data_IF_588267326221
#
_entry.id   IF_588267326221
#
_cell.length_a   1.000
_cell.length_b   1.000
_cell.length_c   1.000
_cell.angle_alpha   90.00
_cell.angle_beta   90.00
_cell.angle_gamma   90.00
#
_symmetry.space_group_name_H-M   'P 1'
#
loop_
_entity.id
_entity.type
_entity.pdbx_description
1 polymer ?
#
# COMPACT_ATOMS: atom_id res chain seq x y z
N UNK A 1 -4.50 -9.43 1.56
CA UNK A 1 -5.18 -10.25 1.81
C UNK A 1 -5.05 -11.60 1.68
N UNK A 2 -5.47 -11.85 0.51
CA UNK A 2 -6.51 -13.14 0.14
C UNK A 2 -4.92 -14.19 0.00
N UNK A 3 -3.93 -13.58 -0.18
CA UNK A 3 -2.85 -14.50 -0.46
C UNK A 3 -2.30 -15.27 0.68
N UNK A 4 -2.61 -13.94 1.98
CA UNK A 4 -2.29 -14.70 3.42
C UNK A 4 -3.64 -15.53 3.99
N UNK A 5 -4.86 -15.14 3.39
CA UNK A 5 -5.95 -16.44 3.85
C UNK A 5 -5.61 -17.49 3.49
N UNK A 6 -4.83 -17.61 1.92
CA UNK A 6 -4.74 -18.88 1.22
C UNK A 6 -3.36 -19.22 1.85
N UNK A 7 -2.61 -18.39 2.69
CA UNK A 7 -1.35 -19.39 3.37
C UNK A 7 -1.96 -19.68 4.74
N UNK A 8 -2.98 -19.23 5.40
CA UNK A 8 -3.80 -19.49 6.47
C UNK A 8 -4.62 -21.17 5.95
N UNK A 9 -4.46 -21.44 5.10
CA UNK A 9 -5.41 -22.65 4.33
C UNK A 9 -6.63 -22.37 4.31
N UNK A 10 -7.62 -20.83 3.81
CA UNK A 10 -8.55 -20.90 3.61
C UNK A 10 -8.63 -21.34 2.61
N UNK A 11 -10.36 -21.77 1.33
CA UNK A 11 -10.52 -22.21 0.52
C UNK A 11 -9.46 -20.88 -0.63
N UNK A 12 -9.04 -21.73 -1.76
CA UNK A 12 -8.43 -20.62 -2.47
C UNK A 12 -9.23 -20.51 -3.91
N UNK A 13 -10.21 -21.65 -4.36
CA UNK A 13 -10.95 -21.56 -5.44
C UNK A 13 -12.46 -22.59 -4.63
N UNK A 14 -13.54 -21.61 -5.64
CA UNK A 14 -15.24 -22.33 -5.29
C UNK A 14 -15.51 -21.03 -4.99
N UNK A 15 -16.98 -20.93 -4.82
CA UNK A 15 -17.62 -19.87 -5.12
C UNK A 15 -18.40 -19.44 -3.57
N UNK A 16 -17.24 -19.93 -2.27
CA UNK A 16 -16.95 -19.66 -1.23
C UNK A 16 -15.81 -19.02 -0.41
N UNK A 17 -14.66 -18.90 -1.74
CA UNK A 17 -13.66 -18.63 -1.50
C UNK A 17 -13.24 -17.47 -0.74
N UNK A 18 -14.12 -15.96 -1.21
CA UNK A 18 -14.16 -14.92 -0.58
C UNK A 18 -14.56 -14.62 0.18
N UNK A 19 -15.65 -15.57 0.39
CA UNK A 19 -15.71 -15.22 2.18
C UNK A 19 -15.13 -15.04 3.35
N UNK A 20 -13.39 -14.94 3.74
CA UNK A 20 -12.79 -14.76 4.36
C UNK A 20 -13.05 -13.35 4.53
N UNK A 21 -12.14 -12.90 2.94
CA UNK A 21 -11.90 -11.66 2.68
C UNK A 21 -13.56 -10.56 2.76
N UNK A 22 -14.93 -10.91 2.38
CA UNK A 22 -15.80 -10.47 2.77
C UNK A 22 -15.80 -10.21 4.36
N UNK A 23 -16.14 -11.42 5.28
CA UNK A 23 -15.79 -11.34 6.57
C UNK A 23 -15.03 -9.99 7.18
N UNK A 24 -13.69 -10.29 6.70
CA UNK A 24 -12.49 -9.11 7.06
C UNK A 24 -12.95 -7.84 7.20
N UNK A 25 -13.48 -7.47 5.59
CA UNK A 25 -14.20 -6.12 5.22
C UNK A 25 -15.11 -5.93 6.33
N UNK A 26 -16.31 -6.45 6.23
CA UNK A 26 -17.41 -6.35 7.56
C UNK A 26 -16.93 -6.27 8.83
N UNK A 27 -15.95 -6.89 9.33
CA UNK A 27 -15.62 -6.16 10.42
C UNK A 27 -14.74 -5.10 10.16
N UNK A 28 -13.91 -4.51 9.41
CA UNK A 28 -13.43 -3.61 9.25
C UNK A 28 -14.57 -2.55 9.08
N UNK A 29 -15.54 -2.87 8.61
CA UNK A 29 -16.75 -1.65 8.28
C UNK A 29 -17.63 -1.61 9.52
N UNK A 30 -17.68 -2.30 10.19
CA UNK A 30 -18.66 -2.04 11.47
C UNK A 30 -17.62 -1.65 12.68
N UNK A 31 -16.28 -2.08 11.95
CA UNK A 31 -15.43 -1.15 13.75
C UNK A 31 -15.41 0.54 13.21
N UNK A 32 -15.30 0.77 11.96
CA UNK A 32 -14.82 1.77 11.21
C UNK A 32 -16.30 2.98 11.79
N UNK A 33 -17.39 2.01 11.40
CA UNK A 33 -18.26 3.23 11.73
C UNK A 33 -18.59 3.18 13.07
N UNK A 34 -18.38 2.03 14.01
CA UNK A 34 -18.90 2.21 15.56
C UNK A 34 -17.71 3.69 16.05
N UNK A 35 -16.20 3.45 15.44
CA UNK A 35 -15.46 4.02 16.16
C UNK A 35 -14.89 4.90 15.41
N UNK A 36 -14.81 5.53 14.60
CA UNK A 36 -14.39 6.09 13.63
C UNK A 36 -12.69 5.85 13.35
N UNK A 37 -12.01 7.15 13.68
CA UNK A 37 -10.53 7.74 13.54
C UNK A 37 -9.68 6.63 14.62
N UNK A 38 -9.99 6.69 15.94
CA UNK A 38 -10.16 6.12 17.14
C UNK A 38 -9.74 4.42 16.70
N UNK A 39 -10.55 3.95 16.22
CA UNK A 39 -10.21 2.24 15.69
C UNK A 39 -8.78 1.97 14.58
N UNK A 40 -8.66 2.67 13.74
CA UNK A 40 -7.41 2.63 13.22
C UNK A 40 -6.51 2.97 13.67
N UNK A 41 -6.57 4.02 14.82
CA UNK A 41 -5.26 4.47 15.53
C UNK A 41 -4.76 3.42 16.40
N UNK A 42 -5.55 2.61 17.17
CA UNK A 42 -5.39 1.80 18.35
C UNK A 42 -4.46 0.38 17.37
N UNK A 43 -5.59 0.07 16.21
CA UNK A 43 -4.91 -1.08 15.97
C UNK A 43 -3.64 -0.95 15.15
N UNK A 44 -3.68 0.39 15.04
CA UNK A 44 -2.18 0.35 14.28
C UNK A 44 -1.06 0.52 14.76
N UNK A 45 -1.29 0.39 16.55
CA UNK A 45 0.17 0.39 17.36
C UNK A 45 0.49 -1.17 17.75
N UNK A 46 -0.85 -2.06 17.70
CA UNK A 46 -0.89 -4.03 18.02
C UNK A 46 -0.46 -4.10 16.20
N UNK A 47 -0.90 -3.76 15.41
CA UNK A 47 -0.38 -4.05 14.21
C UNK A 47 0.91 -3.79 13.65
N UNK A 48 1.69 -2.68 13.75
CA UNK A 48 2.68 -2.16 13.78
C UNK A 48 3.72 -2.92 14.91
N UNK A 49 3.93 -2.83 15.69
CA UNK A 49 4.39 -4.26 17.01
C UNK A 49 4.25 -5.23 16.34
N UNK A 50 3.39 -5.95 15.75
CA UNK A 50 3.48 -7.53 15.14
C UNK A 50 4.31 -7.23 13.88
N UNK A 51 4.18 -6.67 13.15
CA UNK A 51 4.91 -6.57 11.84
C UNK A 51 6.54 -5.95 11.82
N UNK A 52 6.91 -5.43 13.04
CA UNK A 52 7.80 -5.11 13.33
C UNK A 52 9.13 -6.34 13.79
N UNK A 53 8.14 -7.09 15.06
CA UNK A 53 8.56 -8.10 15.36
C UNK A 53 8.79 -9.08 14.31
N UNK A 54 7.64 -9.46 13.13
CA UNK A 54 7.86 -10.40 12.17
C UNK A 54 8.80 -10.16 11.17
N UNK A 55 8.95 -8.89 11.18
CA UNK A 55 10.10 -8.65 9.78
C UNK A 55 11.56 -8.80 10.66
N UNK A 56 11.99 -8.06 11.56
CA UNK A 56 12.96 -8.28 12.58
C UNK A 56 13.42 -9.94 12.83
N UNK A 57 12.22 -10.64 12.61
CA UNK A 57 12.55 -11.92 12.58
C UNK A 57 13.09 -12.70 11.97
N UNK A 58 12.44 -12.60 10.46
CA UNK A 58 12.44 -13.05 9.18
C UNK A 58 13.73 -12.78 8.71
N UNK A 59 14.21 -11.29 9.05
CA UNK A 59 15.46 -10.74 8.72
C UNK A 59 16.66 -11.04 9.61
N UNK A 60 16.58 -11.85 10.40
CA UNK A 60 17.68 -12.53 11.34
C UNK A 60 17.60 -14.14 10.72
N UNK A 61 16.24 -14.65 11.10
CA UNK A 61 16.45 -16.30 11.45
C UNK A 61 16.06 -16.32 10.09
N UNK A 62 15.56 -16.30 8.92
CA UNK A 62 15.71 -16.59 7.49
C UNK A 62 17.22 -17.04 6.95
N UNK A 63 18.05 -15.87 7.30
CA UNK A 63 19.60 -15.55 6.73
C UNK A 63 20.35 -17.25 7.30
N UNK A 64 19.77 -16.92 8.91
CA UNK A 64 20.68 -18.16 9.50
C UNK A 64 20.34 -19.66 9.02
N UNK A 65 19.13 -19.90 8.92
CA UNK A 65 18.70 -21.13 8.05
C UNK A 65 18.92 -21.36 6.73
N UNK A 66 19.21 -20.33 5.82
CA UNK A 66 19.30 -20.30 4.15
C UNK A 66 21.02 -20.22 4.52
N UNK A 67 21.91 -20.35 5.30
CA UNK A 67 23.55 -20.32 5.60
C UNK A 67 24.41 -18.62 5.35
N UNK A 68 23.43 -17.62 5.78
CA UNK A 68 23.59 -16.39 5.76
C UNK A 68 23.77 -15.73 4.52
N UNK A 69 23.95 -14.35 4.43
CA UNK A 69 23.52 -13.17 3.83
C UNK A 69 24.72 -13.49 2.27
N UNK A 70 25.59 -14.08 2.58
CA UNK A 70 26.41 -14.31 1.67
C UNK A 70 26.12 -15.19 0.55
N UNK A 71 25.77 -16.29 1.39
CA UNK A 71 25.05 -17.53 0.20
C UNK A 71 24.07 -17.23 -0.78
N UNK A 72 23.01 -15.96 0.27
CA UNK A 72 21.48 -15.61 -0.13
C UNK A 72 21.69 -14.80 -1.83
N UNK A 73 22.97 -13.93 -1.74
CA UNK A 73 23.33 -13.09 -2.52
C UNK A 73 24.15 -13.81 -3.75
N UNK A 74 24.69 -14.74 -3.30
CA UNK A 74 25.42 -15.54 -4.17
C UNK A 74 24.53 -16.44 -5.34
N UNK A 75 23.60 -16.52 -5.15
CA UNK A 75 22.45 -17.63 -5.27
C UNK A 75 21.36 -16.85 -6.69
N UNK A 76 21.38 -14.99 -6.04
CA UNK A 76 20.72 -14.40 -7.08
C UNK A 76 21.56 -14.54 -8.45
N UNK A 77 20.61 -14.21 -9.60
CA UNK A 77 21.41 -13.73 -10.63
C UNK A 77 22.02 -12.46 -10.79
N UNK A 78 23.27 -12.33 -11.12
CA UNK A 78 24.39 -11.00 -11.07
C UNK A 78 23.29 -9.66 -11.74
N UNK A 79 22.53 -10.12 -12.55
CA UNK A 79 21.72 -9.22 -13.49
C UNK A 79 20.48 -8.68 -12.49
N UNK A 80 20.04 -9.54 -11.38
CA UNK A 80 19.08 -9.19 -10.67
C UNK A 80 19.71 -8.28 -9.53
N UNK A 81 20.96 -7.79 -9.02
CA UNK A 81 21.41 -7.36 -8.31
C UNK A 81 21.97 -6.23 -7.70
N UNK A 82 22.05 -5.56 -9.21
CA UNK A 82 22.43 -3.84 -9.30
C UNK A 82 21.06 -3.65 -10.59
N UNK A 83 20.47 -2.95 -10.79
CA UNK A 83 20.17 -1.84 -11.84
C UNK A 83 20.31 -2.07 -13.31
N UNK A 84 20.52 -2.49 -14.24
CA UNK A 84 20.81 -2.79 -15.81
C UNK A 84 21.58 -1.08 -15.78
N UNK A 85 22.82 -0.94 -16.56
CA UNK A 85 23.04 0.33 -17.19
C UNK A 85 22.25 0.85 -18.31
N UNK A 86 22.00 2.41 -18.11
CA UNK A 86 21.17 2.69 -19.50
C UNK A 86 22.10 2.33 -20.32
N UNK A 87 21.07 1.56 -21.52
CA UNK A 87 21.76 1.67 -23.24
C UNK A 87 22.08 2.97 -23.71
N UNK A 88 22.46 3.15 -25.06
CA UNK A 88 23.41 4.24 -25.56
C UNK A 88 22.53 5.40 -26.12
N UNK A 89 20.66 5.13 -26.00
CA UNK A 89 19.68 6.09 -26.31
C UNK A 89 18.41 6.17 -24.95
N UNK A 90 18.93 5.22 -24.36
CA UNK A 90 17.88 5.10 -22.87
C UNK A 90 18.43 5.80 -21.54
N UNK A 91 17.45 6.38 -20.86
CA UNK A 91 17.94 6.83 -19.62
C UNK A 91 17.83 5.61 -18.20
N UNK A 92 17.62 4.57 -19.19
CA UNK A 92 17.71 3.24 -17.88
C UNK A 92 16.69 3.27 -17.28
N UNK A 93 16.92 2.25 -16.20
CA UNK A 93 15.71 1.83 -14.90
C UNK A 93 16.00 2.43 -14.09
N UNK A 94 17.53 2.78 -14.20
CA UNK A 94 17.85 4.31 -13.03
C UNK A 94 16.98 5.20 -12.48
N UNK A 95 16.75 5.87 -13.54
CA UNK A 95 16.12 7.64 -14.29
C UNK A 95 14.76 6.95 -13.61
N UNK A 96 13.71 6.16 -14.28
CA UNK A 96 12.75 5.13 -13.65
C UNK A 96 12.90 5.34 -11.97
N UNK A 97 13.42 4.49 -11.15
CA UNK A 97 13.70 4.33 -9.75
C UNK A 97 13.90 5.51 -9.31
N UNK A 98 14.77 6.47 -9.54
CA UNK A 98 14.69 7.86 -8.95
C UNK A 98 13.93 8.28 -9.03
N UNK A 99 13.10 8.76 -10.68
CA UNK A 99 11.86 9.79 -10.78
C UNK A 99 10.40 9.15 -9.61
N UNK A 100 10.52 7.49 -10.03
CA UNK A 100 9.51 7.19 -8.84
C UNK A 100 9.99 7.58 -7.49
N UNK A 101 11.19 6.90 -7.11
CA UNK A 101 11.58 7.35 -5.55
C UNK A 101 11.39 8.69 -4.80
N UNK A 102 11.33 9.50 -5.74
CA UNK A 102 11.47 11.02 -5.86
C UNK A 102 10.02 11.26 -5.84
N UNK A 103 9.00 10.67 -6.34
CA UNK A 103 7.41 11.52 -6.80
C UNK A 103 6.67 10.20 -5.73
N UNK A 104 7.57 9.49 -5.32
CA UNK A 104 6.24 8.83 -4.20
C UNK A 104 6.85 9.11 -2.95
N UNK A 105 8.41 10.09 -2.79
CA UNK A 105 8.66 10.52 -1.32
C UNK A 105 7.47 12.05 -1.10
N UNK A 106 7.44 12.91 -2.61
CA UNK A 106 6.67 14.31 -2.41
C UNK A 106 5.22 13.61 -2.20
N UNK A 107 4.57 12.91 -3.07
CA UNK A 107 3.23 12.36 -2.92
C UNK A 107 2.67 11.72 -1.84
N UNK A 108 3.64 11.37 -1.00
CA UNK A 108 3.18 10.69 0.50
C UNK A 108 2.61 11.76 1.47
N UNK A 109 2.89 12.96 1.43
CA UNK A 109 2.22 13.88 2.48
C UNK A 109 0.90 14.56 1.67
N UNK A 110 1.08 14.36 0.16
CA UNK A 110 -0.51 15.13 -0.41
C UNK A 110 -1.60 13.84 -0.62
N UNK A 111 -2.18 13.00 0.14
CA UNK A 111 -2.53 11.79 0.51
C UNK A 111 -3.89 12.51 1.75
N UNK A 112 -5.13 12.58 1.20
CA UNK A 112 -6.05 12.94 1.68
C UNK A 112 -6.03 12.24 3.44
N UNK A 113 -5.60 10.64 3.74
CA UNK A 113 -5.24 10.11 4.32
C UNK A 113 -4.29 10.47 5.74
N UNK A 114 -2.98 10.93 5.07
CA UNK A 114 -1.98 11.37 5.60
C UNK A 114 -2.78 12.72 6.49
N UNK A 115 -3.24 13.72 5.69
CA UNK A 115 -3.61 15.35 5.95
C UNK A 115 -4.78 14.71 7.43
N UNK A 116 -5.70 13.54 6.87
CA UNK A 116 -6.98 13.12 8.10
C UNK A 116 -5.76 12.86 9.70
N UNK A 117 -4.31 12.00 9.38
CA UNK A 117 -3.61 11.72 10.49
C UNK A 117 -3.27 13.28 11.56
N UNK A 118 -2.80 13.53 10.80
CA UNK A 118 -1.61 15.08 10.64
C UNK A 118 -2.74 15.60 11.71
N UNK A 119 -3.88 16.38 11.54
CA UNK A 119 -5.22 17.17 11.76
C UNK A 119 -5.86 16.54 12.81
N UNK A 120 -5.92 14.70 13.22
CA UNK A 120 -5.88 14.39 14.63
C UNK A 120 -4.84 14.54 15.31
N UNK A 121 -4.10 15.03 14.81
CA UNK A 121 -3.34 14.96 16.61
C UNK A 121 -3.11 15.99 16.90
N UNK A 122 -2.69 15.68 18.78
CA UNK A 122 -3.19 16.32 19.73
C UNK A 122 -2.65 17.92 19.74
N UNK A 123 -1.24 18.18 19.06
CA UNK A 123 -0.77 18.91 19.12
C UNK A 123 0.77 19.22 17.90
N UNK A 124 1.81 19.82 17.17
CA UNK A 124 2.46 19.82 16.28
C UNK A 124 3.33 19.08 17.28
N UNK A 125 4.00 19.06 18.44
CA UNK A 125 4.75 18.74 19.03
C UNK A 125 5.01 17.25 18.96
N UNK A 126 3.69 16.44 18.85
CA UNK A 126 3.38 15.06 18.21
C UNK A 126 4.15 15.08 16.90
N UNK A 127 3.69 15.65 15.99
CA UNK A 127 3.84 15.37 14.86
C UNK A 127 5.28 15.66 14.59
N UNK A 128 5.71 16.68 14.79
CA UNK A 128 7.47 16.57 14.95
C UNK A 128 8.14 15.78 15.44
N UNK A 129 8.03 14.72 16.78
CA UNK A 129 7.99 13.58 17.03
C UNK A 129 7.97 12.46 16.71
N UNK A 130 6.60 12.42 15.41
CA UNK A 130 6.65 11.10 14.66
C UNK A 130 7.60 11.64 13.34
N UNK A 131 7.81 12.83 13.14
CA UNK A 131 8.71 12.56 11.55
C UNK A 131 9.91 12.47 12.23
N UNK A 132 10.77 12.89 13.52
CA UNK A 132 12.03 12.34 13.35
C UNK A 132 11.96 10.54 13.52
N UNK A 133 11.04 10.02 13.77
CA UNK A 133 11.13 8.66 13.55
C UNK A 133 10.78 8.24 12.21
N UNK A 134 10.14 8.75 11.60
CA UNK A 134 9.82 8.56 9.97
C UNK A 134 10.93 7.69 9.21
N UNK A 135 12.71 8.09 9.46
CA UNK A 135 13.88 7.60 8.45
C UNK A 135 14.04 5.87 9.31
N UNK A 136 13.47 5.64 10.57
CA UNK A 136 13.84 4.41 11.30
C UNK A 136 12.48 3.39 10.52
N UNK A 137 11.95 4.00 10.69
CA UNK A 137 10.27 3.31 9.83
C UNK A 137 10.67 2.82 8.41
N UNK A 138 11.10 3.91 7.92
CA UNK A 138 11.78 3.69 6.00
C UNK A 138 12.94 2.77 6.23
N UNK A 139 13.53 2.92 7.20
CA UNK A 139 14.67 1.82 6.82
C UNK A 139 14.23 -0.10 7.66
N UNK A 140 13.40 0.29 8.35
CA UNK A 140 12.68 -1.59 8.37
C UNK A 140 12.08 -2.22 7.07
N UNK A 141 11.01 -1.23 6.58
CA UNK A 141 10.78 -1.05 4.95
C UNK A 141 11.37 -1.69 4.21
N UNK A 142 12.74 -1.40 4.18
CA UNK A 142 13.97 -1.61 2.96
C UNK A 142 14.78 -2.70 3.50
N UNK A 143 14.28 -2.99 4.63
CA UNK A 143 14.73 -4.20 5.17
C UNK A 143 13.89 -5.95 4.62
N UNK A 144 12.70 -5.76 4.69
CA UNK A 144 11.82 -6.07 3.76
C UNK A 144 11.94 -6.22 2.21
N UNK A 145 12.79 -5.98 1.25
CA UNK A 145 13.39 -5.87 0.11
C UNK A 145 13.99 -7.00 -0.11
N UNK A 146 14.93 -7.48 1.30
CA UNK A 146 15.59 -8.61 0.63
C UNK A 146 14.84 -9.88 1.15
N UNK A 147 13.34 -9.91 1.66
CA UNK A 147 12.61 -11.12 1.68
C UNK A 147 12.70 -11.78 0.14
N UNK A 148 12.64 -10.81 -0.80
CA UNK A 148 12.55 -10.76 -2.20
C UNK A 148 13.95 -11.94 -2.60
N UNK A 149 15.15 -11.73 -2.01
CA UNK A 149 16.15 -12.53 -2.43
C UNK A 149 16.28 -13.93 -1.81
N UNK A 150 15.81 -13.76 -0.38
CA UNK A 150 15.86 -14.93 0.26
C UNK A 150 14.59 -15.52 -0.34
N UNK A 151 13.44 -15.36 -0.92
CA UNK A 151 12.99 -16.29 -1.92
C UNK A 151 13.63 -17.17 -2.74
N UNK A 152 14.58 -15.91 -3.12
CA UNK A 152 15.36 -16.86 -4.96
C UNK A 152 15.96 -18.04 -4.01
N UNK A 153 16.82 -17.60 -2.75
CA UNK A 153 17.51 -18.37 -2.63
C UNK A 153 17.21 -19.80 -2.08
N UNK A 154 15.70 -19.64 -1.17
CA UNK A 154 15.04 -20.70 -0.74
C UNK A 154 13.97 -21.63 -1.82
N UNK A 155 14.58 -21.21 -2.96
CA UNK A 155 13.70 -21.44 -4.34
C UNK A 155 13.83 -23.28 -4.18
N UNK A 156 14.38 -23.83 -3.87
CA UNK A 156 14.16 -25.38 -3.98
C UNK A 156 13.09 -25.61 -2.88
N UNK A 157 13.08 -25.20 -1.69
CA UNK A 157 12.60 -25.20 -0.13
C UNK A 157 11.35 -24.68 -0.53
N UNK A 158 10.82 -23.75 -1.38
CA UNK A 158 9.61 -23.28 -1.79
C UNK A 158 9.17 -23.94 -3.20
N UNK A 159 9.55 -24.81 -3.74
CA UNK A 159 9.41 -25.46 -4.92
C UNK A 159 8.46 -26.82 -4.56
N UNK A 160 7.78 -26.96 -3.69
CA UNK A 160 7.28 -27.95 -2.75
C UNK A 160 5.65 -28.06 -3.60
N UNK A 161 4.88 -29.62 -3.58
CA UNK A 161 4.15 -29.47 -3.75
C UNK A 161 2.94 -28.98 -3.70
N UNK A 162 3.24 -28.69 -2.10
CA UNK A 162 2.47 -27.64 -1.12
C UNK A 162 2.42 -26.64 -1.27
N UNK A 163 2.83 -26.10 -1.86
CA UNK A 163 2.97 -24.31 -2.56
C UNK A 163 2.59 -24.03 -3.97
N UNK A 164 2.62 -25.26 -4.81
CA UNK A 164 2.42 -24.95 -5.88
C UNK A 164 1.40 -24.46 -6.26
N UNK A 165 -0.44 -24.80 -6.05
CA UNK A 165 -1.30 -24.22 -5.82
C UNK A 165 -1.49 -23.04 -5.94
N UNK A 166 -0.65 -22.38 -4.69
CA UNK A 166 -0.25 -20.93 -4.28
C UNK A 166 0.28 -20.13 -5.18
N UNK A 167 1.16 -20.86 -5.29
CA UNK A 167 2.54 -20.61 -6.25
C UNK A 167 1.98 -19.65 -7.90
N UNK A 168 0.89 -20.58 -8.49
CA UNK A 168 0.36 -20.83 -9.55
C UNK A 168 -0.83 -19.75 -9.38
N UNK A 169 -1.85 -19.99 -8.37
CA UNK A 169 -2.77 -18.09 -8.29
C UNK A 169 -1.71 -16.96 -8.17
N UNK A 170 -1.19 -16.86 -7.19
CA UNK A 170 -0.70 -15.72 -6.36
C UNK A 170 0.93 -15.53 -7.08
N UNK A 171 1.56 -15.83 -7.88
CA UNK A 171 2.84 -15.85 -8.19
C UNK A 171 3.65 -15.68 -7.29
N UNK A 172 4.70 -14.34 -7.86
CA UNK A 172 5.20 -13.95 -6.31
C UNK A 172 5.00 -13.20 -5.50
N UNK A 173 3.86 -12.80 -5.31
CA UNK A 173 2.76 -12.27 -4.09
C UNK A 173 2.81 -13.14 -3.05
N UNK A 174 3.02 -14.70 -3.22
CA UNK A 174 2.95 -15.71 -2.15
C UNK A 174 4.43 -16.05 -1.76
N UNK A 175 5.32 -15.17 -1.81
CA UNK A 175 7.24 -15.72 -1.72
C UNK A 175 7.11 -15.39 -0.09
N UNK A 176 6.50 -13.98 0.20
CA UNK A 176 6.66 -13.50 1.57
C UNK A 176 5.83 -14.97 3.00
N UNK A 177 4.52 -15.59 2.39
CA UNK A 177 3.73 -16.18 2.81
C UNK A 177 4.76 -17.77 3.19
N UNK A 178 5.19 -17.93 1.77
CA UNK A 178 6.06 -19.40 1.67
C UNK A 178 7.03 -19.34 2.48
N UNK A 179 7.95 -18.18 2.57
CA UNK A 179 9.18 -17.83 3.33
C UNK A 179 8.88 -18.48 5.13
N UNK A 180 7.78 -17.59 5.02
CA UNK A 180 6.61 -17.93 7.22
C UNK A 180 6.52 -19.07 7.22
N UNK A 181 5.96 -19.60 6.42
CA UNK A 181 5.44 -21.37 6.38
C UNK A 181 6.74 -22.38 6.16
N UNK A 182 7.47 -22.23 5.91
CA UNK A 182 8.87 -22.89 5.56
C UNK A 182 9.86 -22.86 6.86
N UNK A 183 10.19 -21.91 7.19
CA UNK A 183 10.85 -21.50 8.07
C UNK A 183 10.54 -21.24 9.91
N UNK A 184 9.73 -21.17 9.81
CA UNK A 184 9.26 -20.68 11.28
C UNK A 184 8.07 -21.95 11.83
N UNK A 185 7.81 -21.93 13.39
CA UNK A 185 6.85 -22.53 13.74
C UNK A 185 5.52 -22.14 13.49
N UNK A 186 4.65 -23.36 13.63
CA UNK A 186 3.08 -22.72 13.39
C UNK A 186 2.60 -21.92 13.75
N UNK A 187 2.94 -21.76 14.86
CA UNK A 187 2.39 -20.91 16.42
C UNK A 187 2.50 -18.84 16.00
N UNK A 188 3.81 -19.15 15.32
CA UNK A 188 4.67 -18.04 15.05
C UNK A 188 3.83 -17.40 13.93
N UNK A 189 3.83 -18.38 13.10
CA UNK A 189 3.44 -18.05 11.40
C UNK A 189 1.73 -17.33 11.34
N UNK A 190 1.24 -18.26 12.37
CA UNK A 190 -0.18 -17.41 12.57
C UNK A 190 -0.46 -16.30 12.84
N UNK A 191 0.86 -15.69 13.65
CA UNK A 191 0.86 -14.44 14.62
C UNK A 191 1.19 -13.79 13.45
N UNK A 192 2.52 -14.15 12.01
CA UNK A 192 3.15 -13.11 11.43
C UNK A 192 2.12 -13.46 10.16
N UNK A 193 1.32 -14.39 9.82
CA UNK A 193 -0.02 -13.95 8.93
C UNK A 193 -1.12 -13.20 9.31
N UNK A 194 -1.31 -13.05 10.67
CA UNK A 194 -2.27 -12.42 11.31
C UNK A 194 -2.06 -10.75 10.83
N UNK A 195 -0.61 -10.56 11.39
CA UNK A 195 -0.31 -9.31 11.47
C UNK A 195 -0.03 -8.73 10.24
N UNK A 196 0.09 -9.28 8.73
CA UNK A 196 0.26 -8.79 7.52
C UNK A 196 -1.19 -8.64 6.83
N UNK A 197 -2.66 -9.58 7.93
CA UNK A 197 -4.09 -9.38 6.73
C UNK A 197 -4.37 -7.78 8.21
N UNK A 198 -3.62 -7.96 9.10
CA UNK A 198 -4.58 -6.82 10.01
C UNK A 198 -3.54 -5.49 9.20
N UNK A 199 -2.62 -5.74 8.86
CA UNK A 199 -1.51 -4.81 8.49
C UNK A 199 -2.35 -4.29 6.98
N UNK A 200 -2.88 -5.04 6.35
CA UNK A 200 -3.58 -4.52 4.68
C UNK A 200 -5.09 -3.75 5.31
N UNK A 201 -5.91 -4.28 6.51
CA UNK A 201 -7.23 -3.28 6.99
C UNK A 201 -6.98 -1.88 8.10
N UNK A 202 -5.84 -1.54 8.21
CA UNK A 202 -5.90 -0.69 9.25
C UNK A 202 -5.52 0.62 8.15
N UNK A 203 -4.91 0.37 6.61
CA UNK A 203 -4.66 1.44 5.95
C UNK A 203 -6.47 1.79 5.08
N UNK A 204 -6.82 0.76 5.08
CA UNK A 204 -7.89 0.82 4.47
C UNK A 204 -8.95 1.73 4.85
N UNK A 205 -9.23 1.24 6.23
CA UNK A 205 -9.94 2.01 6.91
C UNK A 205 -9.59 3.70 7.47
N UNK A 206 -8.76 4.09 7.26
CA UNK A 206 -8.00 5.51 7.58
C UNK A 206 -8.30 5.68 5.79
N UNK A 207 -7.96 5.59 5.01
CA UNK A 207 -7.97 5.61 3.76
C UNK A 207 -9.97 6.19 3.41
N UNK A 208 -10.82 5.05 3.84
CA UNK A 208 -11.96 5.22 3.50
C UNK A 208 -12.53 6.47 4.09
N UNK A 209 -12.36 6.57 5.73
CA UNK A 209 -12.76 7.86 6.26
C UNK A 209 -12.08 9.08 5.67
N UNK A 210 -10.55 9.33 5.24
CA UNK A 210 -10.43 10.18 4.60
C UNK A 210 -11.38 10.47 3.30
N UNK A 211 -11.48 9.45 2.42
CA UNK A 211 -12.32 9.75 1.44
C UNK A 211 -13.90 10.17 1.61
N UNK A 212 -14.45 9.69 2.59
CA UNK A 212 -15.55 10.13 2.88
C UNK A 212 -15.98 11.69 3.86
N UNK A 213 -14.96 11.66 4.40
CA UNK A 213 -15.03 12.92 4.89
C UNK A 213 -14.52 14.27 3.83
N UNK A 214 -13.77 14.06 2.87
CA UNK A 214 -13.86 15.02 1.63
C UNK A 214 -14.85 14.97 0.90
N UNK A 215 -15.72 13.83 0.65
CA UNK A 215 -16.71 13.92 0.25
C UNK A 215 -17.96 14.85 1.02
N UNK A 216 -18.62 14.42 2.32
CA UNK A 216 -19.04 15.11 2.91
C UNK A 216 -18.47 16.41 3.05
N UNK A 217 -17.75 17.35 3.22
CA UNK A 217 -17.27 18.21 3.74
C UNK A 217 -17.25 19.13 2.35
N UNK A 218 -16.74 18.92 0.64
CA UNK A 218 -16.54 19.08 -0.41
C UNK A 218 -17.40 18.80 -1.02
N UNK A 219 -18.43 18.09 -0.66
CA UNK A 219 -19.40 17.72 -1.84
C UNK A 219 -20.98 18.10 -0.84
N UNK A 220 -21.05 16.98 -0.29
CA UNK A 220 -22.43 17.50 0.43
C UNK A 220 -22.68 18.86 1.17
N UNK A 221 -21.95 18.79 1.72
CA UNK A 221 -22.18 20.66 2.66
C UNK A 221 -22.15 21.79 1.46
N UNK A 222 -21.12 21.73 0.56
CA UNK A 222 -21.00 22.94 -0.26
C UNK A 222 -22.35 22.64 -1.23
N UNK A 223 -23.02 21.50 -2.23
CA UNK A 223 -23.46 21.66 -2.96
C UNK A 223 -24.99 20.99 -2.95
N UNK A 224 -25.44 20.13 -1.59
CA UNK A 224 -26.05 19.24 -1.11
C UNK A 224 -26.92 19.71 -0.15
N UNK A 225 -26.34 20.31 0.85
CA UNK A 225 -27.22 20.94 2.04
C UNK A 225 -26.21 21.81 2.88
N UNK A 226 -25.81 23.12 2.35
CA UNK A 226 -25.40 24.23 3.21
C UNK A 226 -25.59 24.42 4.96
N UNK A 227 -24.45 24.24 5.37
CA UNK A 227 -24.92 24.71 6.96
C UNK A 227 -25.32 22.76 7.72
N UNK A 228 -25.46 22.04 7.25
CA UNK A 228 -25.43 20.81 7.59
C UNK A 228 -25.04 20.59 9.36
N UNK A 229 -25.23 20.49 10.10
CA UNK A 229 -24.60 20.20 11.69
C UNK A 229 -23.96 19.07 11.59
N UNK A 230 -23.36 19.35 12.60
CA UNK A 230 -21.83 18.22 13.03
C UNK A 230 -22.50 17.21 13.07
N UNK A 231 -23.19 16.94 13.77
CA UNK A 231 -24.50 15.62 13.71
C UNK A 231 -24.82 14.62 12.03
N UNK A 232 -24.85 15.66 11.32
CA UNK A 232 -25.74 15.33 9.80
C UNK A 232 -23.99 14.77 9.60
N UNK A 233 -23.29 15.64 9.30
CA UNK A 233 -22.09 15.57 8.66
C UNK A 233 -21.32 14.19 8.87
N UNK A 234 -21.20 13.96 10.73
CA UNK A 234 -20.35 12.57 10.81
C UNK A 234 -21.61 11.58 10.42
N UNK A 235 -22.68 11.42 10.46
CA UNK A 235 -23.45 10.47 10.09
C UNK A 235 -23.54 10.01 8.68
N UNK A 236 -23.47 11.43 7.48
CA UNK A 236 -22.89 11.17 6.04
C UNK A 236 -21.77 10.34 5.61
N UNK A 237 -21.04 10.85 6.49
CA UNK A 237 -19.32 10.56 5.98
C UNK A 237 -18.89 9.24 6.84
N UNK A 238 -19.86 8.85 7.91
CA UNK A 238 -19.89 7.33 8.06
C UNK A 238 -20.81 6.57 6.92
N UNK A 239 -21.81 6.55 6.34
CA UNK A 239 -22.47 6.19 5.54
C UNK A 239 -21.62 6.00 3.80
N UNK A 240 -21.26 7.23 3.84
CA UNK A 240 -20.19 7.10 2.55
C UNK A 240 -18.68 6.62 2.66
N UNK A 241 -18.51 6.70 4.04
CA UNK A 241 -17.71 5.32 4.17
C UNK A 241 -17.78 3.79 3.92
N UNK A 242 -19.05 3.02 4.62
CA UNK A 242 -19.47 2.02 4.31
C UNK A 242 -19.50 1.96 2.71
N UNK A 243 -20.26 3.22 2.08
CA UNK A 243 -20.19 3.15 0.02
C UNK A 243 -18.67 2.98 -0.12
N UNK A 244 -18.28 3.58 0.41
CA UNK A 244 -16.56 3.55 0.06
C UNK A 244 -15.63 1.79 0.06
N UNK A 245 -15.93 1.26 0.88
CA UNK A 245 -15.45 0.03 1.71
C UNK A 245 -16.04 -1.03 1.05
N UNK A 246 -17.70 -0.64 0.25
CA UNK A 246 -18.08 -1.62 -0.48
C UNK A 246 -17.58 -1.63 -1.51
N UNK A 247 -17.35 -0.48 -2.42
CA UNK A 247 -17.14 -0.34 -4.02
C UNK A 247 -15.47 -0.81 -3.60
N UNK A 248 -14.89 -0.47 -2.68
CA UNK A 248 -13.63 -0.81 -2.90
C UNK A 248 -13.24 -2.87 -2.77
N UNK A 249 -14.10 -3.36 -1.58
CA UNK A 249 -14.27 -4.64 -1.99
C UNK A 249 -15.41 -5.20 -3.18
N UNK A 250 -16.15 -4.72 -4.27
CA UNK A 250 -16.22 -5.12 -5.35
C UNK A 250 -15.12 -4.88 -6.30
N UNK A 251 -14.21 -3.72 -6.02
CA UNK A 251 -13.17 -3.44 -7.09
C UNK A 251 -12.34 -4.87 -7.13
N UNK A 252 -12.10 -5.33 -5.46
CA UNK A 252 -10.84 -6.08 -5.21
C UNK A 252 -11.36 -7.62 -6.04
N UNK A 253 -12.64 -7.54 -5.61
CA UNK A 253 -13.66 -8.92 -6.41
C UNK A 253 -13.45 -9.24 -8.14
N UNK A 254 -13.61 -8.25 -8.84
CA UNK A 254 -13.73 -7.95 -9.66
C UNK A 254 -12.76 -7.78 -10.65
N UNK A 255 -11.49 -7.35 -10.19
CA UNK A 255 -10.41 -6.88 -10.82
C UNK A 255 -9.21 -8.01 -10.45
N UNK A 256 -8.54 -8.57 -11.46
CA UNK A 256 -7.15 -9.41 -10.74
C UNK A 256 -6.26 -9.06 -10.44
N UNK A 257 -6.34 -9.44 -9.08
CA UNK A 257 -5.34 -9.16 -7.81
C UNK A 257 -3.80 -8.61 -8.39
N UNK A 258 -3.35 -9.27 -8.93
CA UNK A 258 -1.76 -8.79 -10.27
C UNK A 258 -1.78 -7.35 -10.35
N UNK A 259 -2.68 -6.56 -10.85
CA UNK A 259 -2.58 -5.39 -10.93
C UNK A 259 -2.23 -4.46 -9.30
N UNK A 260 -2.54 -5.09 -8.35
CA UNK A 260 -2.73 -4.28 -7.05
C UNK A 260 -1.20 -3.13 -7.30
N UNK A 261 0.24 -3.69 -7.56
CA UNK A 261 1.34 -2.55 -7.15
C UNK A 261 1.15 -1.46 -8.24
N UNK A 262 0.66 -2.39 -9.48
CA UNK A 262 0.44 -1.15 -10.81
C UNK A 262 -0.62 0.28 -10.29
N UNK A 263 -1.72 -0.15 -9.64
CA UNK A 263 -2.57 0.82 -9.20
C UNK A 263 -2.17 1.48 -8.08
N UNK A 264 -1.03 1.09 -7.17
CA UNK A 264 -0.12 1.47 -5.75
C UNK A 264 0.25 3.09 -6.92
N UNK A 265 0.90 2.62 -7.61
CA UNK A 265 2.27 3.36 -8.61
C UNK A 265 1.25 4.43 -8.74
N UNK A 266 -0.17 3.90 -10.38
CA UNK A 266 -0.55 4.90 -10.88
C UNK A 266 -1.78 5.84 -9.49
N UNK A 267 -1.74 5.64 -8.78
CA UNK A 267 -2.41 6.66 -7.50
C UNK A 267 -1.25 7.50 -6.85
N UNK A 268 0.03 6.68 -7.11
CA UNK A 268 1.13 8.20 -7.14
C UNK A 268 1.16 9.02 -8.07
N UNK A 269 0.94 8.43 -9.22
CA UNK A 269 0.85 9.25 -11.00
C UNK A 269 -0.20 10.50 -10.46
N UNK A 270 -1.25 9.88 -9.81
CA UNK A 270 -2.31 10.54 -10.01
C UNK A 270 -2.58 11.98 -8.74
N UNK A 271 -1.83 11.64 -7.39
CA UNK A 271 -2.30 12.81 -6.23
C UNK A 271 -0.75 13.53 -6.26
N UNK A 272 0.08 13.22 -7.13
CA UNK A 272 1.59 13.93 -7.33
C UNK A 272 1.72 15.21 -7.92
N UNK A 273 0.14 15.01 -9.12
CA UNK A 273 -0.24 16.44 -10.03
C UNK A 273 -0.61 17.22 -9.42
N UNK A 274 -0.94 17.02 -7.63
CA UNK A 274 -1.58 18.23 -6.76
C UNK A 274 0.00 19.01 -6.43
N UNK A 275 0.71 18.53 -6.31
CA UNK A 275 2.03 19.32 -6.15
C UNK A 275 2.12 20.59 -5.98
N UNK A 276 2.16 20.95 -7.23
CA UNK A 276 2.53 22.39 -8.04
C UNK A 276 1.42 23.14 -7.16
N UNK A 277 0.22 22.86 -7.19
CA UNK A 277 -0.87 23.89 -6.65
C UNK A 277 -0.60 24.02 -5.36
N UNK A 278 -0.24 23.01 -4.41
CA UNK A 278 -0.21 22.72 -3.13
C UNK A 278 1.36 23.75 -2.62
N UNK A 279 1.75 23.08 -3.19
CA UNK A 279 3.46 23.66 -2.88
C UNK A 279 3.61 25.02 -3.19
N UNK A 280 3.71 25.29 -4.24
CA UNK A 280 3.68 26.93 -4.56
C UNK A 280 2.41 27.72 -4.11
N UNK A 281 1.25 27.61 -3.65
CA UNK A 281 -0.21 28.22 -3.15
C UNK A 281 0.54 28.06 -1.67
N UNK A 282 1.04 27.56 -0.98
CA UNK A 282 1.18 27.81 0.25
C UNK A 282 2.53 28.97 0.52
N UNK A 283 3.22 29.21 -0.30
CA UNK A 283 4.05 30.48 -0.13
C UNK A 283 3.60 31.69 -1.13
N UNK A 284 3.09 31.34 -2.24
CA UNK A 284 2.25 32.71 -2.92
C UNK A 284 1.23 32.28 -4.23
N UNK A 285 0.33 33.25 -3.46
CA UNK A 285 -1.07 33.01 -4.00
C UNK A 285 -0.63 33.84 -5.68
N UNK A 286 0.16 33.56 -6.32
CA UNK A 286 0.38 34.08 -7.83
C UNK A 286 -0.20 33.61 -8.66
N UNK A 287 -0.76 31.46 -8.57
CA UNK A 287 -1.12 31.24 -9.74
C UNK A 287 -2.69 31.28 -9.78
N UNK A 288 -2.86 31.20 -11.49
CA UNK A 288 -4.19 31.47 -11.98
C UNK A 288 -4.80 29.91 -11.77
N UNK A 289 -6.30 29.95 -10.97
CA UNK A 289 -6.99 28.88 -10.63
C UNK A 289 -7.13 27.84 -12.19
N UNK A 290 -7.70 28.38 -12.76
CA UNK A 290 -7.80 27.46 -14.35
C UNK A 290 -7.02 27.10 -14.74
N UNK A 291 -5.14 27.54 -14.75
CA UNK A 291 -3.96 27.40 -14.84
C UNK A 291 -3.69 25.91 -14.51
N UNK A 292 -3.80 25.64 -13.10
CA UNK A 292 -3.96 24.97 -12.35
C UNK A 292 -4.62 23.37 -12.34
N UNK A 293 -6.10 24.11 -12.67
CA UNK A 293 -6.93 22.75 -12.89
C UNK A 293 -6.49 22.13 -14.17
N UNK A 294 -6.14 22.76 -15.56
CA UNK A 294 -5.11 22.12 -16.83
C UNK A 294 -4.29 21.44 -16.74
N UNK A 295 -3.54 22.25 -15.65
CA UNK A 295 -1.88 21.53 -15.66
C UNK A 295 -2.57 19.95 -15.00
N UNK A 296 -3.27 19.98 -14.10
CA UNK A 296 -3.32 18.41 -13.20
C UNK A 296 -3.98 18.02 -14.09
N UNK A 297 -4.97 18.44 -15.09
CA UNK A 297 -5.97 17.57 -16.01
C UNK A 297 -5.18 16.83 -16.86
N UNK A 298 -3.93 17.44 -17.42
CA UNK A 298 -3.27 17.53 -18.72
C UNK A 298 -1.81 15.88 -17.69
N UNK A 299 -1.75 16.61 -16.68
CA UNK A 299 -0.38 15.68 -16.01
C UNK A 299 -1.19 14.26 -15.77
N UNK A 300 -2.16 14.28 -15.21
CA UNK A 300 -3.45 13.28 -14.98
C UNK A 300 -3.48 12.45 -16.45
N UNK A 301 -3.78 12.64 -17.36
CA UNK A 301 -4.20 12.38 -18.53
C UNK A 301 -2.93 12.00 -19.13
N UNK A 302 -1.86 12.78 -19.31
CA UNK A 302 -0.41 12.06 -19.86
C UNK A 302 0.04 10.89 -18.54
N UNK A 303 -0.06 10.74 -17.47
CA UNK A 303 0.35 10.02 -16.37
C UNK A 303 -0.52 8.25 -17.00
N UNK A 304 -1.55 8.55 -17.00
CA UNK A 304 -2.62 7.65 -17.20
C UNK A 304 -2.91 7.14 -18.91
N UNK A 305 -2.45 7.48 -19.58
CA UNK A 305 -1.70 7.87 -20.58
C UNK A 305 -0.80 6.73 -21.39
N UNK A 306 0.85 7.21 -20.51
CA UNK A 306 2.11 6.44 -20.47
C UNK A 306 1.68 5.25 -20.13
N UNK A 307 1.00 4.90 -19.12
CA UNK A 307 0.44 3.57 -18.29
C UNK A 307 -0.36 2.74 -18.99
N UNK A 308 -1.53 3.09 -19.95
CA UNK A 308 -2.12 2.81 -21.19
C UNK A 308 -0.78 2.39 -22.21
N UNK A 309 -0.04 3.08 -22.38
CA UNK A 309 0.83 2.89 -23.81
C UNK A 309 1.48 1.62 -23.14
N UNK A 310 1.70 1.59 -21.99
CA UNK A 310 2.67 0.20 -21.54
C UNK A 310 1.49 -0.62 -20.98
N UNK A 311 0.31 -0.92 -21.51
CA UNK A 311 -0.45 -2.19 -21.38
C UNK A 311 -1.03 -2.58 -20.14
N UNK A 312 -0.67 -1.11 -18.52
CA UNK A 312 -0.95 -1.43 -17.85
C UNK A 312 -0.09 -2.69 -17.39
N UNK A 313 0.97 -2.80 -17.89
CA UNK A 313 1.90 -4.09 -17.38
C UNK A 313 2.96 -3.03 -16.42
N UNK A 314 3.20 -1.92 -16.66
CA UNK A 314 3.98 -1.52 -15.55
C UNK A 314 3.93 0.15 -15.31
N UNK A 315 4.06 0.42 -14.28
CA UNK A 315 3.86 2.20 -14.10
C UNK A 315 5.16 2.77 -14.78
N UNK A 316 5.99 2.56 -14.67
CA UNK A 316 6.92 2.81 -15.65
C UNK A 316 7.65 2.93 -16.84
N UNK A 317 7.25 4.18 -17.09
CA UNK A 317 7.50 4.70 -18.96
C UNK A 317 9.07 4.85 -18.93
N UNK A 318 9.69 4.23 -19.60
CA UNK A 318 11.29 4.30 -19.84
C UNK A 318 11.41 4.97 -21.76
N UNK A 319 11.57 6.10 -21.50
CA UNK A 319 12.13 7.34 -22.50
C UNK A 319 13.11 6.69 -23.44
N UNK A 320 12.79 5.48 -24.31
CA UNK A 320 13.98 5.40 -25.05
C UNK A 320 14.22 6.27 -26.08
#
# INVERSE_FOLDING_TARGET
MEVVLAALGFLISGPWSDLPLIAAFAILAGYTYTSGLRAPALISIIKDSLIYVTALACIVIIPIHLGGYGRIFASVPPAKLLLPAPGAHSLGSDSAFITLALGSALALFLYPHATTGVLSAKNPAVIRRNMTYLPAYSFVLGLLGFLGFMAIAARHELASPAFAPAFHRFGANFAVPALLLANFPSWFVGIALSAIAIGALVPAAIMSIASASLFTRNIYCEYLHQGASEITQARVAKWVSLVVKLGALLFVLAIPFKYAIDFQLLGGIWIIQLLPAIAVGLYRRCLHPWALMLGWLCGTAVGTGLMWANHFTSAVYVCS
#
